data_IF_523040669537
#
_entry.id   IF_523040669537
#
_cell.length_a   1.000
_cell.length_b   1.000
_cell.length_c   1.000
_cell.angle_alpha   90.00
_cell.angle_beta   90.00
_cell.angle_gamma   90.00
#
_symmetry.space_group_name_H-M   'P 1'
#
loop_
_entity.id
_entity.type
_entity.pdbx_description
1 polymer ?
#
# COMPACT_ATOMS: atom_id res chain seq x y z
N UNK A 1 16.04 13.87 -2.63
CA UNK A 1 16.35 13.56 -1.32
C UNK A 1 14.85 12.43 -0.59
N UNK A 2 15.53 11.50 -0.01
CA UNK A 2 15.30 10.35 0.67
C UNK A 2 15.16 11.18 2.05
N UNK A 3 13.76 11.14 1.91
CA UNK A 3 12.80 11.15 3.45
C UNK A 3 13.09 9.91 4.33
N UNK A 4 14.11 10.01 5.44
CA UNK A 4 14.10 9.44 6.69
C UNK A 4 13.04 8.78 7.22
N UNK A 5 13.07 7.36 6.74
CA UNK A 5 11.61 7.15 7.54
C UNK A 5 11.90 6.81 8.58
N UNK A 6 10.47 6.73 9.40
CA UNK A 6 11.13 7.31 11.21
C UNK A 6 10.94 5.58 11.20
N UNK A 7 11.42 5.68 12.81
CA UNK A 7 11.65 3.89 12.91
C UNK A 7 10.86 3.82 13.36
N UNK A 8 9.65 3.46 13.61
CA UNK A 8 7.95 3.14 14.02
C UNK A 8 7.44 2.71 12.90
N UNK A 9 7.45 3.76 11.35
CA UNK A 9 6.92 3.30 9.94
C UNK A 9 8.03 1.99 9.27
N UNK A 10 9.15 2.22 9.43
CA UNK A 10 9.65 0.96 9.13
C UNK A 10 9.66 -0.48 10.53
N UNK A 11 9.63 -0.10 11.59
CA UNK A 11 8.66 -1.42 12.23
C UNK A 11 7.56 -1.92 12.14
N UNK A 12 6.11 -0.93 11.58
CA UNK A 12 4.94 -1.26 10.92
C UNK A 12 5.38 -1.78 10.00
N UNK A 13 6.18 -1.55 8.72
CA UNK A 13 6.09 -2.13 7.64
C UNK A 13 7.23 -3.69 7.89
N UNK A 14 7.59 -3.84 8.58
CA UNK A 14 8.13 -5.24 8.69
C UNK A 14 7.49 -5.88 9.76
N UNK A 15 6.54 -5.70 10.28
CA UNK A 15 5.67 -6.48 10.67
C UNK A 15 4.71 -6.75 9.85
N UNK A 16 4.24 -6.10 8.83
CA UNK A 16 3.33 -6.38 8.12
C UNK A 16 3.97 -7.29 7.03
N UNK A 17 5.44 -6.78 6.73
CA UNK A 17 6.21 -7.95 5.61
C UNK A 17 6.04 -9.79 6.26
N UNK A 18 6.59 -9.76 7.37
CA UNK A 18 6.08 -10.60 8.31
C UNK A 18 5.11 -11.59 7.98
N UNK A 19 3.82 -10.43 8.01
CA UNK A 19 2.45 -11.41 7.92
C UNK A 19 2.35 -12.37 6.19
N UNK A 20 2.86 -11.16 5.51
CA UNK A 20 2.69 -11.83 4.23
C UNK A 20 3.43 -12.95 3.77
N UNK A 21 4.72 -12.62 4.43
CA UNK A 21 6.07 -13.33 3.36
C UNK A 21 5.68 -14.99 3.79
N UNK A 22 5.27 -15.56 5.11
CA UNK A 22 5.28 -17.04 4.31
C UNK A 22 4.09 -17.84 3.68
N UNK A 23 3.24 -16.96 2.98
CA UNK A 23 2.81 -16.84 1.91
C UNK A 23 1.31 -17.90 2.65
N UNK A 24 0.76 -18.01 3.97
CA UNK A 24 -0.05 -19.08 4.12
C UNK A 24 -1.61 -18.20 4.21
N UNK A 25 -2.34 -18.71 3.54
CA UNK A 25 -3.69 -17.93 2.99
C UNK A 25 -4.55 -17.94 4.92
N UNK A 26 -4.12 -18.56 5.62
CA UNK A 26 -4.94 -17.94 6.61
C UNK A 26 -4.16 -16.49 7.22
N UNK A 27 -2.82 -15.99 7.33
CA UNK A 27 -2.63 -15.20 7.84
C UNK A 27 -2.83 -14.14 6.85
N UNK A 28 -3.19 -14.16 5.26
CA UNK A 28 -3.57 -13.02 4.53
C UNK A 28 -4.91 -13.09 4.71
N UNK A 29 -5.84 -13.84 4.80
CA UNK A 29 -7.07 -13.43 5.36
C UNK A 29 -7.13 -12.83 6.91
N UNK A 30 -6.47 -12.44 7.72
CA UNK A 30 -6.00 -11.60 8.72
C UNK A 30 -6.09 -10.03 8.52
N UNK A 31 -5.24 -9.78 7.25
CA UNK A 31 -5.01 -8.71 6.85
C UNK A 31 -6.02 -8.18 6.01
N UNK A 32 -6.87 -7.60 6.98
CA UNK A 32 -8.30 -7.09 6.14
C UNK A 32 -7.76 -5.75 5.14
N UNK A 33 -8.39 -5.23 4.62
CA UNK A 33 -8.61 -4.38 3.90
C UNK A 33 -9.85 -4.09 3.96
N UNK A 34 -9.71 -2.46 4.49
CA UNK A 34 -11.37 -1.18 4.83
C UNK A 34 -11.14 -0.12 3.77
N UNK A 35 -12.63 0.05 3.55
CA UNK A 35 -12.68 1.31 2.85
C UNK A 35 -12.32 0.62 1.36
N UNK A 36 -12.60 -0.34 1.47
CA UNK A 36 -12.07 -1.64 -0.28
C UNK A 36 -13.08 -0.23 -0.91
N UNK A 37 -12.59 -0.21 -2.27
CA UNK A 37 -12.97 0.41 -3.87
C UNK A 37 -13.53 -1.19 -4.57
N UNK A 38 -13.37 -1.84 -4.10
CA UNK A 38 -13.65 -3.16 -5.02
C UNK A 38 -14.44 -4.28 -3.78
N UNK A 39 -14.66 -5.73 -4.13
CA UNK A 39 -14.96 -6.48 -3.55
C UNK A 39 -14.05 -7.28 -2.44
N UNK A 40 -12.58 -7.16 -2.95
CA UNK A 40 -11.50 -7.52 -1.70
C UNK A 40 -11.96 -7.26 -0.49
N UNK A 41 -11.46 -7.67 0.78
CA UNK A 41 -11.38 -7.20 1.99
C UNK A 41 -10.37 -7.73 2.96
N UNK A 42 -9.27 -8.56 2.05
CA UNK A 42 -8.51 -8.76 2.94
C UNK A 42 -6.90 -9.01 1.70
N UNK A 43 -6.01 -9.31 1.60
CA UNK A 43 -4.97 -9.11 0.68
C UNK A 43 -4.72 -11.11 0.42
N UNK A 44 -5.93 -12.31 0.88
CA UNK A 44 -5.95 -13.31 0.31
C UNK A 44 -6.92 -13.02 -1.16
N UNK A 45 -7.91 -12.34 -0.99
CA UNK A 45 -8.40 -12.04 -2.06
C UNK A 45 -7.71 -11.07 -3.17
N UNK A 46 -6.57 -10.42 -2.83
CA UNK A 46 -6.12 -10.00 -3.75
C UNK A 46 -4.96 -10.55 -4.60
N UNK A 47 -4.43 -11.74 -3.88
CA UNK A 47 -3.61 -12.69 -4.13
C UNK A 47 -4.05 -13.98 -4.92
N UNK A 48 -5.22 -14.49 -4.32
CA UNK A 48 -5.63 -15.55 -4.58
C UNK A 48 -4.37 -16.56 -4.23
N UNK A 49 -4.96 -17.62 -4.81
CA UNK A 49 -3.59 -19.03 -4.84
C UNK A 49 -2.36 -19.02 -5.83
N UNK A 50 -2.11 -17.58 -5.88
CA UNK A 50 -1.11 -17.26 -7.05
C UNK A 50 0.19 -17.27 -6.28
N UNK A 51 1.50 -17.60 -7.03
CA UNK A 51 2.70 -17.26 -6.41
C UNK A 51 3.16 -15.66 -6.20
N UNK A 52 3.38 -14.86 -5.52
CA UNK A 52 4.41 -13.74 -5.70
C UNK A 52 5.62 -13.53 -5.17
N UNK A 53 6.13 -12.53 -5.19
CA UNK A 53 7.09 -11.71 -4.58
C UNK A 53 6.74 -10.66 -3.75
N UNK A 54 7.41 -10.79 -2.78
CA UNK A 54 7.48 -9.23 -1.76
C UNK A 54 8.80 -8.60 -1.81
N UNK A 55 8.53 -7.21 -2.53
CA UNK A 55 9.83 -6.71 -2.54
C UNK A 55 9.46 -5.23 -1.14
N UNK A 56 10.44 -5.05 -0.30
CA UNK A 56 10.32 -3.75 0.46
C UNK A 56 11.40 -2.90 0.70
N UNK A 57 11.23 -1.75 0.57
CA UNK A 57 12.07 -0.62 0.39
C UNK A 57 13.20 -0.82 -0.60
N UNK A 58 12.98 -1.43 -1.87
CA UNK A 58 13.74 -1.66 -3.00
C UNK A 58 13.35 -1.10 -4.15
N UNK A 59 14.30 -0.60 -5.10
CA UNK A 59 14.30 0.45 -6.27
C UNK A 59 13.65 -0.82 -7.33
N UNK A 60 13.42 -2.33 -7.44
CA UNK A 60 13.49 -2.80 -7.98
C UNK A 60 11.91 -3.33 -8.38
N UNK A 61 11.27 -3.05 -7.41
CA UNK A 61 9.74 -2.57 -7.47
C UNK A 61 9.46 -2.02 -9.17
N UNK A 62 10.35 -0.95 -9.40
CA UNK A 62 9.54 -0.64 -10.67
C UNK A 62 10.60 -0.76 -12.24
N UNK A 63 10.25 -1.80 -12.77
CA UNK A 63 10.73 -2.58 -13.72
C UNK A 63 10.82 -1.89 -14.74
N UNK A 64 10.09 -0.81 -15.15
CA UNK A 64 10.14 0.19 -16.12
C UNK A 64 10.86 1.86 -15.40
N UNK A 65 12.06 1.97 -15.50
CA UNK A 65 12.91 3.02 -14.88
C UNK A 65 12.85 4.28 -15.57
N UNK A 66 12.39 4.29 -16.74
CA UNK A 66 12.08 5.09 -17.48
C UNK A 66 10.54 5.81 -17.91
N UNK A 67 10.04 4.62 -17.51
CA UNK A 67 8.61 5.50 -18.20
C UNK A 67 8.14 6.24 -16.79
N UNK A 68 7.31 7.19 -16.87
CA UNK A 68 7.00 8.13 -15.62
C UNK A 68 8.10 8.84 -14.88
N UNK A 69 9.16 8.83 -15.15
CA UNK A 69 10.25 9.36 -14.88
C UNK A 69 10.17 10.27 -14.14
N UNK A 70 9.66 11.70 -14.56
CA UNK A 70 9.56 12.98 -13.88
C UNK A 70 7.85 12.32 -12.64
N UNK A 71 7.85 11.38 -12.45
CA UNK A 71 6.71 11.04 -11.30
C UNK A 71 6.78 10.18 -10.93
N UNK A 72 7.45 8.71 -11.41
CA UNK A 72 7.79 8.03 -10.03
C UNK A 72 9.26 7.52 -9.76
N UNK A 73 10.40 8.54 -10.89
CA UNK A 73 11.72 8.45 -10.61
C UNK A 73 11.75 8.44 -9.53
N UNK A 74 12.85 7.60 -8.89
CA UNK A 74 13.36 7.13 -7.38
C UNK A 74 12.68 7.55 -6.24
N UNK A 75 11.29 7.20 -6.47
CA UNK A 75 10.43 6.75 -5.65
C UNK A 75 10.56 5.32 -5.27
N UNK A 76 10.09 5.04 -3.98
CA UNK A 76 10.30 3.42 -3.61
C UNK A 76 9.12 3.43 -2.74
N UNK A 77 8.11 2.54 -3.11
CA UNK A 77 7.25 2.21 -2.16
C UNK A 77 7.36 1.29 -0.76
N UNK A 78 7.00 1.16 -0.23
CA UNK A 78 7.01 0.62 1.30
C UNK A 78 7.04 -0.52 1.10
N UNK A 79 5.99 -1.34 0.26
CA UNK A 79 6.01 -2.95 0.54
C UNK A 79 5.46 -3.15 -1.43
N UNK A 80 5.73 -3.68 -1.77
CA UNK A 80 5.10 -4.37 -2.94
C UNK A 80 5.16 -5.87 -3.20
N UNK A 81 3.88 -6.39 -3.55
CA UNK A 81 3.80 -7.79 -3.66
C UNK A 81 3.64 -8.30 -5.21
N UNK A 82 4.41 -8.60 -5.94
CA UNK A 82 4.41 -8.55 -7.50
C UNK A 82 4.15 -9.96 -7.79
N UNK A 83 3.31 -10.51 -9.07
CA UNK A 83 2.71 -11.47 -9.61
C UNK A 83 4.60 -12.00 -10.16
N UNK A 84 4.61 -13.40 -9.51
CA UNK A 84 6.05 -14.09 -10.72
C UNK A 84 5.75 -14.44 -11.42
N UNK A 85 4.04 -15.11 -11.97
CA UNK A 85 3.51 -15.28 -13.11
C UNK A 85 3.61 -14.39 -14.39
N UNK A 86 3.15 -12.97 -14.16
CA UNK A 86 3.28 -11.78 -15.18
C UNK A 86 4.73 -11.02 -15.26
N UNK A 87 5.13 -10.80 -13.78
CA UNK A 87 6.59 -9.93 -13.38
C UNK A 87 5.86 -8.44 -13.07
N UNK A 88 4.36 -8.20 -13.91
CA UNK A 88 3.55 -6.86 -13.89
C UNK A 88 2.64 -7.03 -12.83
N UNK A 89 1.65 -7.83 -12.52
CA UNK A 89 0.32 -7.46 -11.73
C UNK A 89 0.92 -7.24 -10.35
N UNK A 90 0.96 -6.10 -9.66
CA UNK A 90 0.99 -5.88 -8.24
C UNK A 90 0.41 -5.09 -7.27
N UNK A 91 0.49 -5.34 -5.66
CA UNK A 91 0.00 -4.96 -4.61
C UNK A 91 1.09 -3.57 -4.42
N UNK A 92 0.73 -2.89 -4.21
CA UNK A 92 1.46 -1.09 -3.47
C UNK A 92 0.93 -1.27 -2.19
N UNK A 93 1.82 -1.15 -1.37
CA UNK A 93 1.65 -0.82 0.32
C UNK A 93 2.19 0.37 0.19
N UNK A 94 1.80 1.54 0.90
CA UNK A 94 2.07 2.56 1.29
C UNK A 94 2.03 2.37 2.97
N UNK A 95 3.24 2.21 3.70
CA UNK A 95 3.30 2.57 5.34
C UNK A 95 3.25 4.08 6.23
N UNK A 96 2.19 4.08 6.71
CA UNK A 96 2.17 5.22 7.49
C UNK A 96 1.94 4.92 8.93
N UNK A 97 2.73 5.78 9.66
CA UNK A 97 2.47 6.31 11.21
C UNK A 97 2.19 7.51 11.78
N UNK A 98 3.22 8.66 11.47
CA UNK A 98 2.84 9.78 12.17
C UNK A 98 2.97 11.05 10.48
N UNK A 99 4.23 10.45 9.71
CA UNK A 99 4.12 11.32 8.84
C UNK A 99 2.89 11.37 7.80
N UNK A 100 2.53 12.46 7.25
CA UNK A 100 1.81 12.90 6.34
C UNK A 100 1.80 12.32 4.68
N UNK A 101 1.18 12.05 3.68
CA UNK A 101 1.85 11.61 2.73
C UNK A 101 2.61 12.33 2.16
N UNK A 102 3.63 11.97 1.46
CA UNK A 102 4.80 12.78 0.44
C UNK A 102 4.40 13.66 -0.37
N UNK A 103 5.22 14.93 -0.62
CA UNK A 103 4.30 15.17 -1.64
C UNK A 103 3.18 15.78 -1.97
N UNK A 104 2.65 17.17 -2.19
CA UNK A 104 1.35 18.03 -2.53
C UNK A 104 0.33 16.83 -2.71
N UNK A 105 -1.09 17.64 -2.15
CA UNK A 105 -1.92 16.62 -2.05
C UNK A 105 -2.58 16.46 -3.59
N UNK A 106 -2.25 16.88 -4.91
CA UNK A 106 -2.67 16.83 -6.36
C UNK A 106 -1.81 15.79 -7.11
N UNK A 107 -0.33 15.69 -5.77
CA UNK A 107 0.71 14.89 -6.60
C UNK A 107 1.15 13.92 -5.92
N UNK A 108 0.65 13.44 -4.74
CA UNK A 108 0.80 12.59 -3.67
C UNK A 108 1.74 11.27 -3.92
N UNK A 109 2.60 10.70 -3.27
CA UNK A 109 3.41 9.51 -3.80
C UNK A 109 2.44 8.72 -3.97
N UNK A 110 1.11 8.27 -3.36
CA UNK A 110 -0.03 7.06 -3.84
C UNK A 110 -0.57 7.52 -4.88
N UNK A 111 -0.87 9.13 -5.38
CA UNK A 111 -1.22 9.22 -6.81
C UNK A 111 -0.02 8.58 -7.76
N UNK A 112 0.75 8.67 -7.66
CA UNK A 112 2.01 8.98 -8.25
C UNK A 112 2.17 7.57 -8.78
N UNK A 113 2.21 6.20 -7.20
CA UNK A 113 1.95 5.13 -7.36
C UNK A 113 0.97 4.53 -8.44
N UNK A 114 -0.39 5.10 -8.35
CA UNK A 114 -1.53 4.95 -9.31
C UNK A 114 -1.21 5.02 -10.73
N UNK A 115 -0.82 6.23 -10.93
CA UNK A 115 -0.33 6.44 -12.40
C UNK A 115 0.14 5.53 -13.01
N UNK A 116 1.47 4.94 -12.04
CA UNK A 116 2.36 3.59 -12.87
C UNK A 116 1.46 2.42 -12.81
N UNK A 117 1.29 2.38 -11.72
CA UNK A 117 -0.20 1.06 -11.59
C UNK A 117 -0.69 1.01 -13.32
N UNK A 118 -1.37 1.68 -13.39
CA UNK A 118 -2.08 2.47 -14.56
C UNK A 118 -1.14 2.18 -16.09
N UNK A 119 -0.29 2.41 -15.72
CA UNK A 119 1.45 2.82 -17.02
C UNK A 119 1.57 0.91 -17.17
N UNK A 120 2.24 0.60 -15.88
CA UNK A 120 2.88 -0.61 -16.25
C UNK A 120 1.97 -2.01 -15.88
N UNK A 121 1.09 -2.33 -15.76
CA UNK A 121 0.23 -3.23 -15.25
C UNK A 121 -0.51 -3.63 -16.23
N UNK A 122 -1.51 -4.97 -16.57
CA UNK A 122 -2.14 -5.06 -17.38
C UNK A 122 -3.84 -5.94 -16.74
N UNK A 123 -4.96 -4.96 -17.34
CA UNK A 123 -6.30 -5.92 -16.47
C UNK A 123 -6.11 -7.55 -16.97
N UNK A 124 -5.66 -8.33 -16.04
CA UNK A 124 -6.40 -9.44 -16.51
C UNK A 124 -7.47 -10.11 -16.50
N UNK A 125 -7.89 -10.62 -18.21
CA UNK A 125 -9.60 -11.60 -18.05
C UNK A 125 -9.58 -12.65 -16.68
N UNK A 126 -10.15 -13.30 -16.19
CA UNK A 126 -10.39 -14.71 -15.78
C UNK A 126 -9.57 -14.96 -14.40
N UNK A 127 -8.49 -13.55 -13.48
CA UNK A 127 -8.13 -13.99 -12.65
C UNK A 127 -6.99 -14.96 -12.93
N UNK A 128 -6.00 -14.76 -13.81
CA UNK A 128 -5.33 -15.23 -14.20
C UNK A 128 -3.80 -14.62 -13.41
N UNK A 129 -4.16 -13.77 -12.62
CA UNK A 129 -2.95 -13.22 -12.06
C UNK A 129 -3.55 -12.63 -10.44
N UNK A 130 -2.37 -12.33 -9.99
CA UNK A 130 -2.96 -11.40 -8.95
C UNK A 130 -3.72 -10.07 -9.10
N UNK A 131 -4.30 -9.83 -8.37
CA UNK A 131 -5.45 -8.43 -8.34
C UNK A 131 -4.37 -7.04 -7.89
N UNK A 132 -4.40 -5.73 -9.28
CA UNK A 132 -3.86 -4.47 -9.08
C UNK A 132 -4.24 -4.00 -7.89
N UNK A 133 -3.62 -3.44 -6.74
CA UNK A 133 -3.73 -2.58 -5.91
C UNK A 133 -3.09 -1.43 -5.73
N UNK A 134 -3.54 -0.64 -4.78
CA UNK A 134 -2.73 0.32 -4.15
C UNK A 134 -3.46 0.96 -2.38
N UNK A 135 -2.82 0.66 -1.44
CA UNK A 135 -3.28 0.36 -0.46
C UNK A 135 -2.40 1.30 0.60
N UNK A 136 -3.11 2.25 1.26
CA UNK A 136 -2.57 2.83 2.82
C UNK A 136 -2.81 2.01 4.08
N UNK A 137 -1.42 1.54 4.27
CA UNK A 137 -1.32 0.96 5.77
C UNK A 137 -1.03 1.93 7.00
N UNK A 138 -1.45 1.93 7.54
CA UNK A 138 -1.56 2.74 9.08
C UNK A 138 -1.93 2.37 10.55
N UNK A 139 -1.70 2.60 11.29
CA UNK A 139 -2.81 3.05 12.71
C UNK A 139 -4.16 3.81 12.38
N UNK A 140 -5.17 3.15 13.04
CA UNK A 140 -6.05 4.35 13.32
C UNK A 140 -5.83 5.60 13.87
N UNK A 141 -5.04 6.02 14.72
CA UNK A 141 -4.70 7.44 14.75
C UNK A 141 -4.08 8.09 13.59
N UNK A 142 -3.04 7.89 12.65
CA UNK A 142 -3.10 8.14 11.51
C UNK A 142 -4.61 8.68 10.48
N UNK A 143 -5.32 7.85 10.66
CA UNK A 143 -6.65 7.93 9.66
C UNK A 143 -7.00 8.92 10.50
N UNK A 144 -7.65 9.16 12.09
CA UNK A 144 -8.22 9.99 12.79
C UNK A 144 -7.08 11.55 13.05
N UNK A 145 -6.42 11.62 12.53
CA UNK A 145 -5.70 13.05 12.17
C UNK A 145 -6.01 13.70 10.71
N UNK A 146 -6.91 14.61 11.45
CA UNK A 146 -7.88 15.20 10.68
C UNK A 146 -6.90 15.49 8.85
N UNK A 147 -5.79 16.17 8.97
CA UNK A 147 -4.97 16.49 7.44
C UNK A 147 -4.98 14.96 7.07
N UNK A 148 -4.16 14.13 7.77
CA UNK A 148 -4.05 12.93 6.45
C UNK A 148 -5.31 12.15 6.32
N UNK A 149 -6.44 12.12 6.95
CA UNK A 149 -7.45 11.52 6.38
C UNK A 149 -8.35 12.69 5.23
N UNK A 150 -7.61 13.97 4.95
CA UNK A 150 -8.70 14.55 4.13
C UNK A 150 -7.68 14.67 2.95
N UNK A 151 -6.63 14.38 2.81
CA UNK A 151 -5.42 14.23 1.55
C UNK A 151 -5.33 12.65 1.26
N UNK A 152 -6.16 11.73 2.14
CA UNK A 152 -5.94 10.30 1.67
C UNK A 152 -7.58 10.27 0.88
N UNK A 153 -8.81 10.49 1.67
CA UNK A 153 -10.24 10.77 1.51
C UNK A 153 -9.70 11.67 -0.23
N UNK A 154 -9.23 12.47 -0.05
CA UNK A 154 -9.40 13.08 -1.46
C UNK A 154 -8.67 12.47 -2.54
N UNK A 155 -7.37 11.52 -2.08
CA UNK A 155 -6.94 10.57 -3.42
C UNK A 155 -8.13 9.45 -3.73
N UNK A 156 -8.88 8.77 -2.29
CA UNK A 156 -10.15 7.62 -2.50
C UNK A 156 -11.20 8.14 -3.47
N UNK A 157 -11.46 9.73 -3.10
CA UNK A 157 -12.76 10.66 -3.80
C UNK A 157 -13.01 10.69 -5.20
N UNK A 158 -11.38 10.92 -5.41
CA UNK A 158 -10.85 11.55 -7.14
C UNK A 158 -10.53 10.49 -7.71
N UNK A 159 -10.50 9.16 -7.63
CA UNK A 159 -9.53 8.39 -8.12
C UNK A 159 -10.13 6.88 -8.04
N UNK A 160 -11.21 6.91 -7.53
CA UNK A 160 -11.93 5.31 -6.97
C UNK A 160 -12.93 5.06 -8.49
N UNK A 161 -12.99 6.18 -9.38
CA UNK A 161 -14.13 5.60 -10.37
C UNK A 161 -12.92 5.14 -11.46
N UNK A 162 -12.15 6.06 -11.32
CA UNK A 162 -11.11 5.61 -12.98
C UNK A 162 -10.06 4.07 -12.06
N UNK A 163 -10.42 4.01 -11.24
CA UNK A 163 -9.50 2.69 -10.32
C UNK A 163 -10.84 1.40 -10.69
N UNK A 164 -11.87 1.71 -10.80
CA UNK A 164 -13.01 0.57 -10.46
C UNK A 164 -12.86 0.56 -12.27
N UNK A 165 -12.79 0.89 -13.17
CA UNK A 165 -12.28 1.10 -14.46
C UNK A 165 -11.83 0.27 -14.89
N UNK A 166 -10.71 0.83 -14.48
CA UNK A 166 -9.17 -0.47 -14.66
C UNK A 166 -9.12 -0.94 -13.64
N UNK A 167 -9.81 -1.93 -12.72
CA UNK A 167 -9.88 -2.94 -12.09
C UNK A 167 -8.56 -2.92 -10.73
N UNK A 168 -7.92 -1.61 -10.45
CA UNK A 168 -7.39 -1.42 -9.50
C UNK A 168 -7.85 -1.40 -7.99
N UNK A 169 -8.06 -2.31 -7.44
CA UNK A 169 -8.55 -1.91 -5.60
C UNK A 169 -7.75 -0.84 -5.03
N UNK A 170 -8.29 -0.08 -4.66
CA UNK A 170 -7.76 0.89 -3.60
C UNK A 170 -8.63 0.83 -2.04
N UNK A 171 -7.93 0.62 -0.91
CA UNK A 171 -8.21 0.57 0.22
C UNK A 171 -7.37 0.89 1.38
N UNK A 172 -7.66 0.49 2.78
CA UNK A 172 -6.67 1.03 3.80
C UNK A 172 -6.73 -0.47 4.63
N UNK A 173 -5.54 -0.53 5.41
CA UNK A 173 -4.94 -1.82 6.21
C UNK A 173 -4.83 -0.96 7.25
N UNK A 174 -5.27 -1.37 8.68
CA UNK A 174 -5.50 -0.53 9.75
C UNK A 174 -4.60 -1.73 10.64
N UNK A 175 -3.15 -0.64 10.99
CA UNK A 175 -2.39 -1.77 11.23
C UNK A 175 -2.33 -1.27 12.97
N UNK A 176 -2.19 -2.49 13.88
CA UNK A 176 -1.61 -2.37 15.27
C UNK A 176 -1.08 -1.38 15.33
N UNK A 177 -0.96 -0.28 16.79
CA UNK A 177 0.38 0.67 17.02
C UNK A 177 1.70 -0.66 17.63
N UNK A 178 3.08 0.56 17.11
CA UNK A 178 3.87 -0.88 17.64
C UNK A 178 4.01 -0.29 19.41
N UNK A 179 4.49 -1.78 19.83
CA UNK A 179 4.54 -2.18 21.49
C UNK A 179 5.34 -1.12 21.89
N UNK A 180 6.19 -0.60 21.56
CA UNK A 180 6.84 0.63 22.17
C UNK A 180 5.93 1.92 22.28
N UNK A 181 5.27 2.16 21.05
CA UNK A 181 4.31 3.43 21.62
C UNK A 181 3.14 3.01 22.01
N UNK A 182 2.98 2.14 22.65
CA UNK A 182 1.42 1.62 23.40
C UNK A 182 1.72 1.61 24.96
N UNK A 183 3.18 1.76 25.36
CA UNK A 183 3.91 1.99 26.82
C UNK A 183 3.69 3.60 26.99
N UNK A 184 4.19 4.64 25.98
CA UNK A 184 3.97 6.08 26.39
C UNK A 184 2.37 6.60 26.31
N UNK A 185 1.37 5.67 25.84
CA UNK A 185 -0.07 6.32 26.04
C UNK A 185 -0.76 5.77 27.19
N UNK A 186 0.38 4.41 27.69
CA UNK A 186 -0.39 4.53 29.50
C UNK A 186 0.22 5.26 30.34
N UNK A 187 1.27 6.03 30.13
CA UNK A 187 1.86 7.14 31.05
C UNK A 187 1.51 8.45 31.12
N UNK A 188 0.63 8.61 29.84
CA UNK A 188 -0.19 9.88 29.50
C UNK A 188 -1.17 10.30 30.45
N UNK A 189 -1.85 9.08 30.83
CA UNK A 189 -3.69 8.87 31.40
C UNK A 189 -3.44 9.17 32.67
N UNK A 190 -2.26 9.67 33.70
CA UNK A 190 -2.70 9.97 34.99
C UNK A 190 -2.29 11.25 35.63
#
# INVERSE_FOLDING_TARGET
MTEQKCEDEKQLESELCKRILPRDPHALEQVRIDNSTSDARNLADLIGDKDFELLADTSNWNQHKNVLIDITGNMTPDVVIRSTSSGENRTIIEVKYTHVLGYGRADSQVIRYFLHLLATTLQRKNGGDIRRALILAAPDSWFENRRNSEDWGYFMRTYKDIAGAFDITLGEIRLPLPVAARSKLSISAH
#
